data_IF_511028657893
#
_entry.id   IF_511028657893
#
_cell.length_a   1.000
_cell.length_b   1.000
_cell.length_c   1.000
_cell.angle_alpha   90.00
_cell.angle_beta   90.00
_cell.angle_gamma   90.00
#
_symmetry.space_group_name_H-M   'P 1'
#
loop_
_entity.id
_entity.type
_entity.pdbx_description
1 polymer ?
#
# COMPACT_ATOMS: atom_id res chain seq x y z
N UNK A 1 -8.30 -26.91 21.15
CA UNK A 1 -7.57 -26.31 19.36
C UNK A 1 -8.35 -25.26 18.78
N UNK A 2 -9.53 -25.28 18.37
CA UNK A 2 -10.59 -24.78 17.38
C UNK A 2 -10.12 -23.41 17.88
N UNK A 3 -10.31 -22.96 19.12
CA UNK A 3 -10.91 -21.65 19.91
C UNK A 3 -9.10 -20.85 19.84
N UNK A 4 -8.09 -21.73 20.06
CA UNK A 4 -7.10 -20.76 19.75
C UNK A 4 -6.77 -20.58 18.16
N UNK A 5 -7.11 -21.22 17.28
CA UNK A 5 -6.95 -20.82 15.76
C UNK A 5 -8.04 -20.12 15.50
N UNK A 6 -9.29 -19.39 15.88
CA UNK A 6 -10.27 -18.80 15.78
C UNK A 6 -9.72 -17.54 16.24
N UNK A 7 -8.50 -17.43 17.35
CA UNK A 7 -8.40 -16.03 17.97
C UNK A 7 -7.20 -15.75 16.77
N UNK A 8 -6.60 -16.23 16.70
CA UNK A 8 -5.21 -15.84 15.84
C UNK A 8 -5.46 -15.28 14.44
N UNK A 9 -6.11 -16.22 14.10
CA UNK A 9 -7.17 -15.59 12.90
C UNK A 9 -7.67 -13.93 12.97
N UNK A 10 -8.66 -14.02 13.91
CA UNK A 10 -8.71 -12.75 14.41
C UNK A 10 -8.19 -11.45 14.15
N UNK A 11 -7.08 -11.94 15.44
CA UNK A 11 -5.88 -11.14 15.62
C UNK A 11 -5.44 -10.62 14.25
N UNK A 12 -4.79 -11.85 13.08
CA UNK A 12 -4.02 -11.60 12.21
C UNK A 12 -4.93 -10.58 11.31
N UNK A 13 -6.35 -11.08 11.31
CA UNK A 13 -7.51 -9.71 9.78
C UNK A 13 -8.06 -8.51 10.66
N UNK A 14 -7.74 -8.34 12.31
CA UNK A 14 -7.64 -6.92 12.77
C UNK A 14 -6.17 -6.44 12.57
N UNK A 15 -5.36 -7.04 12.62
CA UNK A 15 -3.98 -6.21 12.38
C UNK A 15 -4.10 -5.69 11.04
N UNK A 16 -3.98 -6.82 9.98
CA UNK A 16 -4.23 -6.43 8.49
C UNK A 16 -5.60 -5.49 7.80
N UNK A 17 -6.19 -4.76 9.27
CA UNK A 17 -7.75 -3.94 8.76
C UNK A 17 -6.73 -2.72 9.29
N UNK A 18 -6.44 -3.22 10.51
CA UNK A 18 -5.28 -1.56 11.04
C UNK A 18 -4.12 -0.44 10.05
N UNK A 19 -3.41 -2.61 9.28
CA UNK A 19 -2.37 -1.84 8.54
C UNK A 19 -2.80 -1.24 7.28
N UNK A 20 -3.93 -1.30 6.38
CA UNK A 20 -4.49 -0.69 5.66
C UNK A 20 -5.03 0.99 5.60
N UNK A 21 -5.60 0.82 7.38
CA UNK A 21 -5.69 2.14 8.04
C UNK A 21 -5.18 2.73 7.68
N UNK A 22 -3.71 2.29 8.49
CA UNK A 22 -2.81 3.64 8.52
C UNK A 22 -2.41 3.61 7.16
N UNK A 23 -1.76 2.77 6.51
CA UNK A 23 -1.62 3.40 4.71
C UNK A 23 -2.40 4.44 4.14
N UNK A 24 -4.02 4.09 4.25
CA UNK A 24 -4.99 5.26 3.66
C UNK A 24 -4.44 6.39 4.25
N UNK A 25 -4.05 6.40 5.94
CA UNK A 25 -4.31 8.15 6.52
C UNK A 25 -2.94 8.45 5.95
N UNK A 26 -1.18 7.71 6.15
CA UNK A 26 -0.46 8.51 5.85
C UNK A 26 -0.41 8.90 4.24
N UNK A 27 -0.81 7.71 3.14
CA UNK A 27 -0.92 8.17 2.18
C UNK A 27 -1.24 9.37 2.00
N UNK A 28 -2.96 9.73 2.19
CA UNK A 28 -3.73 11.11 2.32
C UNK A 28 -3.08 12.47 3.14
N UNK A 29 -1.83 11.90 4.19
CA UNK A 29 -1.17 12.96 4.70
C UNK A 29 0.09 13.49 3.90
N UNK A 30 0.76 12.44 3.51
CA UNK A 30 1.65 12.43 2.47
C UNK A 30 2.07 12.69 1.20
N UNK A 31 1.12 12.28 0.30
CA UNK A 31 1.01 11.98 -0.74
C UNK A 31 0.10 13.49 -1.46
N UNK A 32 0.35 14.56 -1.64
CA UNK A 32 -0.19 15.69 -2.27
C UNK A 32 -0.04 16.58 -2.70
N UNK A 33 -0.53 17.23 -4.09
CA UNK A 33 -0.27 18.43 -4.79
C UNK A 33 0.23 19.54 -4.09
N UNK A 34 0.91 20.77 -4.48
CA UNK A 34 1.01 21.98 -4.04
C UNK A 34 -0.26 22.37 -3.88
N UNK A 35 -1.31 22.41 -3.86
CA UNK A 35 -2.24 22.99 -3.14
C UNK A 35 -2.59 22.11 -1.73
N UNK A 36 -2.53 21.46 -1.62
CA UNK A 36 -2.83 20.43 -0.58
C UNK A 36 -3.68 19.37 -1.29
N UNK A 37 -4.34 18.78 -2.28
CA UNK A 37 -5.38 18.13 -2.69
C UNK A 37 -4.40 16.45 -2.65
N UNK A 38 -5.16 15.81 -2.11
CA UNK A 38 -4.47 14.10 -2.27
C UNK A 38 -4.32 13.52 -3.89
N UNK A 39 -3.28 13.08 -4.03
CA UNK A 39 -2.73 13.00 -5.64
C UNK A 39 -3.43 11.54 -5.53
N UNK A 40 -3.61 11.37 -7.01
CA UNK A 40 -4.59 10.11 -7.19
C UNK A 40 -3.36 8.80 -7.46
N UNK A 41 -2.49 9.13 -7.43
CA UNK A 41 -0.70 8.42 -7.51
C UNK A 41 0.04 8.81 -7.00
N UNK A 42 1.18 8.40 -6.41
CA UNK A 42 2.41 8.85 -7.01
C UNK A 42 3.70 8.01 -7.04
N UNK A 43 4.59 8.39 -7.65
CA UNK A 43 5.39 7.33 -8.05
C UNK A 43 7.07 7.18 -7.27
N UNK A 44 7.04 5.74 -7.24
CA UNK A 44 8.01 5.08 -6.08
C UNK A 44 9.50 5.69 -6.65
N UNK A 45 10.44 5.86 -5.42
CA UNK A 45 11.57 6.53 -5.87
C UNK A 45 12.43 5.01 -5.90
N UNK A 46 12.36 3.99 -5.54
CA UNK A 46 12.75 3.25 -5.97
C UNK A 46 11.59 1.84 -6.82
N UNK A 47 12.01 1.37 -7.89
CA UNK A 47 11.06 0.07 -8.36
C UNK A 47 10.87 -1.11 -7.03
N UNK A 48 9.69 -1.56 -6.90
CA UNK A 48 9.21 -2.62 -5.64
C UNK A 48 8.65 -4.34 -6.48
N UNK A 49 9.04 -5.01 -6.28
CA UNK A 49 8.71 -5.69 -6.79
C UNK A 49 7.53 -6.83 -6.03
N UNK A 50 6.78 -7.63 -6.28
CA UNK A 50 5.86 -8.52 -5.59
C UNK A 50 5.13 -9.58 -6.86
N UNK A 51 5.94 -10.88 -6.26
CA UNK A 51 5.27 -11.85 -6.76
C UNK A 51 5.90 -12.39 -8.25
N UNK A 52 6.98 -11.68 -8.63
CA UNK A 52 8.07 -11.13 -9.95
C UNK A 52 7.63 -10.13 -10.96
N UNK A 53 6.35 -9.45 -10.38
CA UNK A 53 6.01 -8.06 -10.83
C UNK A 53 6.09 -6.77 -10.29
N UNK A 54 6.69 -6.23 -11.41
CA UNK A 54 7.60 -4.46 -10.53
C UNK A 54 6.05 -3.91 -10.76
N UNK A 55 5.90 -2.99 -9.45
CA UNK A 55 5.67 -1.71 -9.43
C UNK A 55 6.14 -0.84 -9.23
N UNK A 56 5.68 1.04 -9.98
CA UNK A 56 6.06 1.78 -9.97
C UNK A 56 5.37 2.88 -9.36
N UNK A 57 4.56 2.76 -8.76
CA UNK A 57 3.74 3.81 -8.54
C UNK A 57 2.48 3.39 -7.13
N UNK A 58 2.44 4.12 -6.23
CA UNK A 58 1.11 3.93 -5.12
C UNK A 58 0.22 5.15 -5.57
N UNK A 59 -1.31 4.09 -5.15
CA UNK A 59 -2.31 4.79 -5.31
C UNK A 59 -3.07 4.86 -3.81
N UNK A 60 -4.19 5.60 -3.63
CA UNK A 60 -4.51 5.08 -2.69
C UNK A 60 -5.25 3.98 -2.28
N UNK A 61 -5.56 2.83 -3.57
CA UNK A 61 -5.89 1.41 -3.31
C UNK A 61 -4.90 0.57 -3.54
N UNK A 62 -3.85 0.64 -3.76
CA UNK A 62 -2.93 -0.43 -4.30
C UNK A 62 -2.04 0.08 -4.36
N UNK A 63 -0.80 -0.98 -4.85
CA UNK A 63 0.40 -0.83 -5.55
C UNK A 63 -0.06 -0.62 -7.37
N UNK A 64 0.70 0.06 -8.09
CA UNK A 64 0.24 0.31 -9.10
C UNK A 64 1.69 -0.01 -10.46
N UNK A 65 1.36 -0.38 -11.43
CA UNK A 65 1.77 -0.44 -12.42
C UNK A 65 1.70 0.70 -13.89
N UNK A 66 2.60 1.74 -13.75
CA UNK A 66 1.61 3.08 -14.65
C UNK A 66 2.91 3.25 -15.81
N UNK A 67 2.42 3.19 -17.03
CA UNK A 67 3.31 3.63 -18.05
C UNK A 67 2.99 4.75 -19.20
N UNK A 68 3.09 5.88 -19.30
CA UNK A 68 2.95 7.04 -19.98
C UNK A 68 1.41 7.57 -19.47
N UNK A 69 1.44 7.44 -18.14
CA UNK A 69 0.01 8.02 -17.32
C UNK A 69 -1.39 6.75 -18.11
N UNK A 70 -0.94 5.82 -17.97
CA UNK A 70 -1.99 4.52 -18.34
C UNK A 70 -1.91 3.47 -16.90
N UNK A 71 -2.74 3.79 -16.01
CA UNK A 71 -2.84 2.17 -15.40
C UNK A 71 -2.75 1.12 -16.37
N UNK A 72 -1.29 0.40 -15.59
CA UNK A 72 -1.74 -1.16 -16.36
C UNK A 72 -1.92 -2.26 -15.23
N UNK A 73 -1.59 -2.56 -14.49
CA UNK A 73 -1.35 -3.20 -13.63
C UNK A 73 -1.89 -2.57 -11.77
N UNK A 74 -3.05 -3.14 -11.39
CA UNK A 74 -3.30 -2.21 -10.11
C UNK A 74 -3.36 -3.77 -9.14
N UNK A 75 -2.14 -3.76 -7.96
CA UNK A 75 -2.80 -4.73 -6.70
C UNK A 75 -2.86 -3.97 -5.73
N UNK A 76 -4.73 -4.22 -5.73
CA UNK A 76 -5.16 -3.52 -3.95
C UNK A 76 -4.61 -3.93 -2.28
N UNK A 77 -4.41 -2.87 -1.79
CA UNK A 77 -4.12 -3.66 -0.40
C UNK A 77 -5.02 -4.87 0.20
N UNK A 78 -6.22 -5.65 -0.33
CA UNK A 78 -6.77 -6.78 -0.11
C UNK A 78 -6.11 -7.52 -0.98
N UNK A 79 -5.07 -7.44 -1.99
CA UNK A 79 -4.89 -8.74 -2.53
C UNK A 79 -3.03 -8.87 -1.80
N UNK A 80 -2.45 -7.91 -1.18
CA UNK A 80 -0.84 -7.90 -0.57
C UNK A 80 -1.33 -9.10 1.01
N UNK A 81 -0.01 -9.59 1.22
CA UNK A 81 0.26 -10.04 2.18
C UNK A 81 0.79 -9.34 3.47
N UNK A 82 0.78 -9.32 4.43
CA UNK A 82 1.50 -8.43 5.60
C UNK A 82 1.94 -7.97 5.74
N UNK A 83 3.40 -8.60 5.48
CA UNK A 83 4.70 -8.36 5.29
C UNK A 83 5.08 -7.19 4.13
N UNK A 84 4.35 -7.22 2.95
CA UNK A 84 3.86 -6.11 1.66
C UNK A 84 3.09 -4.82 2.74
N UNK A 85 2.45 -5.08 3.19
CA UNK A 85 1.45 -3.58 3.70
C UNK A 85 2.01 -3.62 4.70
N UNK A 86 3.32 -3.90 5.70
CA UNK A 86 3.45 -2.92 6.30
C UNK A 86 5.32 -1.96 5.99
N UNK A 87 5.67 -3.35 4.57
CA UNK A 87 6.58 -2.25 4.44
C UNK A 87 5.84 -1.06 3.03
N UNK A 88 5.12 -0.86 2.43
CA UNK A 88 4.16 -0.23 2.14
C UNK A 88 4.34 1.22 3.20
N UNK A 89 4.13 0.69 4.44
CA UNK A 89 3.81 1.47 5.56
C UNK A 89 5.20 2.25 6.13
N UNK A 90 6.55 1.50 5.99
CA UNK A 90 7.79 2.65 5.58
C UNK A 90 7.67 3.36 4.84
N UNK A 91 7.55 2.75 3.25
CA UNK A 91 7.62 3.73 2.12
C UNK A 91 7.20 5.19 2.38
N UNK A 92 5.88 4.73 3.02
CA UNK A 92 5.08 6.49 3.19
C UNK A 92 5.58 6.92 4.37
N UNK A 93 6.27 6.22 5.46
CA UNK A 93 6.49 7.17 6.75
C UNK A 93 7.86 7.86 6.20
N UNK A 94 8.61 7.35 5.42
CA UNK A 94 9.94 7.63 4.73
C UNK A 94 10.01 8.57 3.74
N UNK A 95 8.66 8.23 2.74
CA UNK A 95 8.65 9.55 1.67
C UNK A 95 9.07 9.37 0.53
N UNK A 96 9.37 7.50 0.23
CA UNK A 96 10.23 7.31 -0.60
C UNK A 96 9.58 7.32 -2.39
N UNK A 97 9.41 8.69 -2.55
CA UNK A 97 8.42 8.79 -3.73
C UNK A 97 8.96 10.10 -4.39
N UNK A 98 8.70 9.94 -5.92
CA UNK A 98 8.83 11.17 -6.47
C UNK A 98 7.97 12.45 -6.70
#
# INVERSE_FOLDING_TARGET
>A
MKQHADTLTNELETFRTNVKALILRLYRANVKNHVGEVMPEVYLSEEWEYEGQVFNALTERGLAYIVKEELIEEFTWNDLDIESLVEIVTILEDKEFD
#
